data_IF_694025299890
#
_entry.id   IF_694025299890
#
_cell.length_a   1.000
_cell.length_b   1.000
_cell.length_c   1.000
_cell.angle_alpha   90.00
_cell.angle_beta   90.00
_cell.angle_gamma   90.00
#
_symmetry.space_group_name_H-M   'P 1'
#
loop_
_entity.id
_entity.type
_entity.pdbx_description
1 polymer ?
#
# COMPACT_ATOMS: atom_id res chain seq x y z
N UNK A 1 5.77 4.35 -26.31
CA UNK A 1 5.98 3.36 -25.55
C UNK A 1 6.88 3.56 -25.38
N UNK A 2 7.45 3.48 -23.90
CA UNK A 2 8.66 4.09 -22.94
C UNK A 2 9.40 3.49 -22.33
N UNK A 3 10.72 3.94 -22.32
CA UNK A 3 11.88 3.30 -21.53
C UNK A 3 12.07 4.29 -20.17
N UNK A 4 11.75 2.96 -18.98
CA UNK A 4 11.78 3.37 -17.65
C UNK A 4 13.31 3.51 -16.89
N UNK A 5 14.05 2.35 -17.37
CA UNK A 5 15.46 2.18 -16.58
C UNK A 5 16.10 1.71 -18.03
N UNK A 6 17.68 1.43 -17.75
CA UNK A 6 18.68 0.81 -18.62
C UNK A 6 18.81 1.12 -20.36
N UNK A 7 18.51 2.90 -20.31
CA UNK A 7 17.96 3.58 -21.58
C UNK A 7 19.19 3.63 -22.25
N UNK A 8 20.59 4.20 -21.25
CA UNK A 8 21.80 4.53 -21.60
C UNK A 8 22.69 2.61 -21.47
N UNK A 9 22.45 1.98 -21.41
CA UNK A 9 23.22 0.50 -21.42
C UNK A 9 22.85 -0.03 -22.56
N UNK A 10 23.50 -0.09 -23.53
CA UNK A 10 24.40 -0.54 -24.87
C UNK A 10 24.26 -2.28 -24.30
N UNK A 11 24.66 -2.90 -23.36
CA UNK A 11 24.83 -3.99 -23.15
C UNK A 11 24.11 -4.71 -22.46
N UNK A 12 23.71 -5.77 -21.87
CA UNK A 12 23.79 -6.34 -20.98
C UNK A 12 24.11 -6.58 -19.85
N UNK A 13 23.77 -6.21 -18.49
CA UNK A 13 24.63 -5.73 -17.06
C UNK A 13 23.93 -6.19 -15.65
N UNK A 14 24.87 -5.45 -15.02
CA UNK A 14 24.14 -5.74 -13.31
C UNK A 14 24.33 -4.75 -12.64
N UNK A 15 24.64 -3.19 -13.34
CA UNK A 15 25.17 -2.56 -12.50
C UNK A 15 24.11 -1.41 -12.23
N UNK A 16 23.80 -1.15 -10.87
CA UNK A 16 22.59 -0.79 -10.46
C UNK A 16 23.33 1.41 -11.05
N UNK A 17 22.02 1.94 -10.25
CA UNK A 17 22.30 3.42 -10.62
C UNK A 17 20.83 4.09 -10.77
N UNK A 18 20.85 5.60 -11.18
CA UNK A 18 19.57 5.90 -11.46
C UNK A 18 19.08 5.47 -13.07
N UNK A 19 17.96 5.07 -12.92
CA UNK A 19 17.07 4.55 -14.14
C UNK A 19 17.89 4.35 -15.11
N UNK A 20 18.42 5.76 -16.12
CA UNK A 20 18.49 5.44 -17.19
C UNK A 20 20.27 4.65 -17.35
N UNK A 21 21.28 4.74 -16.52
CA UNK A 21 22.22 4.04 -15.69
C UNK A 21 22.31 3.05 -15.33
N UNK A 22 21.29 2.27 -15.15
CA UNK A 22 21.20 0.97 -14.49
C UNK A 22 21.47 -0.37 -15.61
N UNK A 23 21.43 -1.41 -15.20
CA UNK A 23 22.03 -2.83 -16.38
C UNK A 23 21.25 -3.85 -15.69
N UNK A 24 20.61 -4.88 -16.67
CA UNK A 24 19.95 -5.82 -16.62
C UNK A 24 20.62 -6.98 -17.37
N UNK A 25 20.46 -8.21 -16.97
CA UNK A 25 20.77 -8.74 -18.11
C UNK A 25 19.28 -9.55 -19.07
N UNK A 26 19.55 -9.91 -20.09
CA UNK A 26 19.00 -10.73 -20.76
C UNK A 26 17.48 -11.61 -19.97
N UNK A 27 17.95 -12.33 -18.97
CA UNK A 27 16.99 -13.20 -18.40
C UNK A 27 16.63 -12.52 -17.03
N UNK A 28 15.75 -11.62 -17.33
CA UNK A 28 14.93 -10.82 -15.43
C UNK A 28 13.50 -11.11 -15.86
N UNK A 29 12.91 -11.14 -14.72
CA UNK A 29 11.40 -11.04 -14.55
C UNK A 29 10.88 -9.45 -13.87
N UNK A 30 9.81 -9.40 -13.94
CA UNK A 30 9.54 -8.07 -12.96
C UNK A 30 7.93 -8.35 -12.23
N UNK A 31 8.33 -8.38 -10.48
CA UNK A 31 7.22 -8.07 -9.73
C UNK A 31 6.43 -6.82 -9.24
N UNK A 32 5.18 -6.44 -9.55
CA UNK A 32 5.10 -5.21 -8.60
C UNK A 32 4.39 -5.06 -7.69
N UNK A 33 5.03 -4.29 -6.14
CA UNK A 33 4.39 -4.35 -5.13
C UNK A 33 4.14 -3.08 -4.75
N UNK A 34 2.71 -2.88 -4.75
CA UNK A 34 1.93 -1.73 -4.30
C UNK A 34 2.05 -0.80 -3.03
N UNK A 35 2.35 -2.16 -2.09
CA UNK A 35 2.86 -1.38 -0.97
C UNK A 35 3.93 -0.60 -1.00
N UNK A 36 5.09 -1.37 -1.36
CA UNK A 36 6.10 -0.48 -1.80
C UNK A 36 6.64 0.48 -2.47
N UNK A 37 5.45 0.33 -3.50
CA UNK A 37 5.61 1.63 -4.57
C UNK A 37 7.13 1.52 -5.63
N UNK A 38 7.07 0.23 -5.37
CA UNK A 38 8.10 -0.49 -5.94
C UNK A 38 7.87 -2.18 -7.29
N UNK A 39 9.14 -1.82 -8.39
CA UNK A 39 8.67 -2.96 -9.34
C UNK A 39 10.14 -3.87 -8.94
N UNK A 40 10.04 -5.24 -8.02
CA UNK A 40 10.90 -5.92 -8.13
C UNK A 40 11.39 -6.57 -9.57
N UNK A 41 12.83 -6.92 -9.27
CA UNK A 41 13.44 -7.46 -10.63
C UNK A 41 13.92 -8.94 -10.03
N UNK A 42 13.52 -9.67 -10.83
CA UNK A 42 14.53 -11.24 -10.47
C UNK A 42 15.23 -11.62 -11.82
N UNK A 43 16.23 -11.18 -11.38
CA UNK A 43 17.58 -11.09 -12.57
C UNK A 43 18.14 -12.75 -11.90
N UNK A 44 17.75 -13.11 -13.09
CA UNK A 44 18.62 -14.72 -13.38
C UNK A 44 19.77 -14.51 -13.93
N UNK A 45 20.23 -13.99 -15.19
CA UNK A 45 21.48 -13.76 -15.98
C UNK A 45 22.64 -13.55 -14.69
N UNK A 46 22.48 -12.75 -13.61
CA UNK A 46 23.05 -11.91 -12.40
C UNK A 46 23.12 -12.62 -11.26
N UNK A 47 22.24 -13.33 -11.07
CA UNK A 47 21.55 -14.21 -9.59
C UNK A 47 21.54 -13.13 -8.73
N UNK A 48 20.52 -11.96 -9.20
CA UNK A 48 20.39 -10.90 -7.91
C UNK A 48 18.61 -10.99 -8.29
N UNK A 49 18.29 -10.66 -6.95
CA UNK A 49 16.49 -9.30 -6.60
C UNK A 49 16.89 -8.05 -6.51
N UNK A 50 16.33 -7.07 -7.57
CA UNK A 50 16.95 -5.93 -7.22
C UNK A 50 15.26 -4.89 -7.31
N UNK A 51 15.48 -3.60 -7.08
CA UNK A 51 14.53 -2.84 -6.46
C UNK A 51 14.18 -1.67 -7.59
N UNK A 52 13.42 -1.12 -8.08
CA UNK A 52 13.41 0.07 -8.74
C UNK A 52 12.17 0.57 -8.12
N UNK A 53 12.49 1.08 -7.28
CA UNK A 53 11.75 2.44 -6.61
C UNK A 53 10.55 3.36 -7.71
N UNK A 54 9.34 3.45 -7.77
CA UNK A 54 8.20 4.03 -8.47
C UNK A 54 7.82 5.57 -7.99
N UNK A 55 7.58 6.24 -8.92
CA UNK A 55 7.05 7.67 -8.16
C UNK A 55 5.83 7.56 -7.58
N UNK A 56 5.48 7.91 -6.28
CA UNK A 56 4.22 7.86 -5.27
C UNK A 56 3.17 8.41 -6.73
N UNK A 57 2.79 8.95 -7.52
CA UNK A 57 1.70 8.55 -8.12
C UNK A 57 1.17 7.76 -9.05
N UNK A 58 2.64 6.52 -9.08
CA UNK A 58 2.23 6.04 -9.99
C UNK A 58 1.62 4.37 -8.71
N UNK A 59 1.95 4.53 -7.60
CA UNK A 59 1.27 3.95 -6.50
C UNK A 59 0.39 3.73 -6.23
N UNK A 60 -0.10 5.26 -6.06
CA UNK A 60 -1.43 5.71 -6.04
C UNK A 60 -2.86 4.39 -6.29
N UNK A 61 -3.08 3.78 -6.22
CA UNK A 61 -4.33 2.82 -6.89
C UNK A 61 -5.60 3.92 -5.67
N UNK A 62 -6.12 4.54 -6.76
CA UNK A 62 -7.34 5.98 -6.21
C UNK A 62 -7.32 5.48 -4.94
N UNK A 63 -7.20 6.11 -3.97
CA UNK A 63 -7.84 6.05 -2.72
C UNK A 63 -9.44 6.30 -2.35
N UNK A 64 -10.00 4.89 -2.35
CA UNK A 64 -11.24 4.75 -2.08
C UNK A 64 -11.34 3.68 -1.14
N UNK A 65 -10.59 4.29 0.10
CA UNK A 65 -10.87 3.91 1.76
C UNK A 65 -10.14 4.78 2.82
N UNK A 66 -10.09 5.69 2.37
CA UNK A 66 -10.27 6.78 4.02
C UNK A 66 -11.33 6.03 4.88
N UNK A 67 -11.72 4.83 5.31
CA UNK A 67 -12.46 4.11 6.60
C UNK A 67 -11.54 3.80 7.59
N UNK A 68 -10.15 4.49 7.37
CA UNK A 68 -9.02 4.49 8.63
C UNK A 68 -9.06 5.29 9.35
N UNK A 69 -10.52 5.82 9.95
CA UNK A 69 -9.91 6.46 11.06
C UNK A 69 -11.44 5.80 11.97
N UNK A 70 -10.71 5.38 13.48
CA UNK A 70 -11.49 4.69 14.14
C UNK A 70 -13.06 5.28 14.50
N UNK A 71 -14.39 4.58 13.61
CA UNK A 71 -15.57 4.72 13.92
C UNK A 71 -15.75 4.13 15.22
N UNK A 72 -15.85 5.05 16.08
CA UNK A 72 -16.66 4.70 17.11
C UNK A 72 -17.95 4.40 16.51
N UNK A 73 -18.29 3.11 16.78
CA UNK A 73 -19.74 2.47 15.96
C UNK A 73 -21.01 3.39 16.73
N UNK A 74 -21.34 4.26 15.52
CA UNK A 74 -22.34 4.77 15.92
C UNK A 74 -23.64 4.02 16.69
N UNK A 75 -23.91 2.36 16.14
CA UNK A 75 -24.97 1.69 17.26
C UNK A 75 -24.22 1.05 18.06
N UNK A 76 -22.79 1.18 18.85
CA UNK A 76 -22.27 1.16 20.17
C UNK A 76 -22.71 2.41 20.92
N UNK A 77 -22.83 3.71 20.19
CA UNK A 77 -22.71 4.67 21.10
C UNK A 77 -24.22 4.85 21.08
N UNK A 78 -25.42 4.71 20.35
CA UNK A 78 -26.69 4.50 20.15
C UNK A 78 -27.23 3.15 21.41
N UNK A 79 -26.40 2.16 21.27
CA UNK A 79 -26.82 1.16 22.06
C UNK A 79 -26.54 1.84 23.67
N UNK A 80 -25.45 2.36 24.32
CA UNK A 80 -24.83 2.90 25.09
C UNK A 80 -26.34 3.58 26.02
N UNK A 81 -26.50 4.42 24.73
CA UNK A 81 -26.80 5.50 25.38
C UNK A 81 -28.47 5.28 26.11
N UNK A 82 -29.36 4.17 25.42
CA UNK A 82 -30.40 3.72 25.11
C UNK A 82 -30.71 2.85 26.10
N UNK A 83 -29.63 1.93 26.86
CA UNK A 83 -29.31 1.36 28.03
C UNK A 83 -29.31 2.64 29.26
N UNK A 84 -28.71 3.82 29.25
CA UNK A 84 -28.81 4.43 30.17
C UNK A 84 -30.30 5.09 30.37
N UNK A 85 -30.62 5.47 29.50
CA UNK A 85 -32.20 5.70 29.56
C UNK A 85 -32.85 4.53 30.29
N UNK A 86 -33.11 3.35 29.77
CA UNK A 86 -34.25 2.38 30.01
C UNK A 86 -33.52 1.80 31.81
N UNK A 87 -32.11 1.98 31.96
CA UNK A 87 -32.06 1.79 33.61
C UNK A 87 -32.28 3.11 34.72
N UNK A 88 -31.71 4.22 34.23
CA UNK A 88 -32.73 5.24 34.60
C UNK A 88 -34.00 5.49 35.18
N UNK A 89 -34.91 4.88 34.02
CA UNK A 89 -36.52 4.98 33.97
C UNK A 89 -37.02 3.94 34.93
N UNK A 90 -36.29 2.63 34.75
CA UNK A 90 -36.65 1.20 36.21
C UNK A 90 -36.23 1.88 37.26
N UNK A 91 -35.41 2.35 37.49
CA UNK A 91 -34.90 2.48 38.73
C UNK A 91 -35.87 4.29 39.52
N UNK A 92 -36.36 4.94 38.48
CA UNK A 92 -37.28 6.22 39.38
C UNK A 92 -38.76 5.39 38.89
N UNK A 93 -38.96 4.34 38.52
CA UNK A 93 -40.14 3.47 38.55
C UNK A 93 -40.24 2.84 39.98
N UNK A 94 -39.49 1.99 40.43
CA UNK A 94 -39.22 1.61 41.22
C UNK A 94 -38.84 1.69 42.93
N UNK A 95 -38.33 3.33 42.39
CA UNK A 95 -38.41 4.64 43.25
C UNK A 95 -39.90 5.35 43.84
N UNK A 96 -40.93 5.18 43.05
CA UNK A 96 -42.15 5.82 43.44
C UNK A 96 -43.18 4.92 44.06
#
# INVERSE_FOLDING_TARGET
VVTIAGGYSRKPGRADGPAQNASFSEEFELFFIPKLCALLISDRGSRLVRQISLKPSDCTFGSQSNLGLTSVSLIGVFCFLLGLVIAFGYQYLVSR
#
